data_IF_642879131429
#
_entry.id   IF_642879131429
#
_cell.length_a   1.000
_cell.length_b   1.000
_cell.length_c   1.000
_cell.angle_alpha   90.00
_cell.angle_beta   90.00
_cell.angle_gamma   90.00
#
_symmetry.space_group_name_H-M   'P 1'
#
loop_
_entity.id
_entity.type
_entity.pdbx_description
1 polymer ?
#
# COMPACT_ATOMS: atom_id res chain seq x y z
N UNK A 1 5.38 10.58 -16.42
CA UNK A 1 5.54 8.94 -17.12
C UNK A 1 5.74 7.70 -15.68
N UNK A 2 5.48 7.29 -15.45
CA UNK A 2 5.35 6.21 -14.34
C UNK A 2 7.22 5.47 -14.56
N UNK A 3 8.01 5.72 -13.29
CA UNK A 3 9.21 5.90 -13.56
C UNK A 3 9.42 4.33 -12.56
N UNK A 4 8.69 3.62 -11.22
CA UNK A 4 8.91 2.28 -10.79
C UNK A 4 7.20 1.69 -10.37
N UNK A 5 8.17 -0.03 -10.56
CA UNK A 5 6.38 -0.63 -11.05
C UNK A 5 6.52 -1.59 -9.28
N UNK A 6 6.01 -1.86 -8.94
CA UNK A 6 6.36 -3.16 -8.08
C UNK A 6 5.83 -5.03 -8.67
N UNK A 7 6.85 -5.60 -8.37
CA UNK A 7 5.99 -7.13 -8.90
C UNK A 7 6.51 -7.88 -7.87
N UNK A 8 5.32 -8.98 -7.67
CA UNK A 8 5.35 -10.32 -7.07
C UNK A 8 6.19 -11.21 -7.19
N UNK A 9 6.74 -11.54 -8.84
CA UNK A 9 8.03 -11.75 -9.11
C UNK A 9 8.20 -11.49 -10.13
N UNK A 10 9.69 -12.44 -10.48
CA UNK A 10 9.94 -11.86 -12.03
C UNK A 10 9.67 -12.82 -13.01
N UNK A 11 9.01 -13.42 -12.53
CA UNK A 11 8.46 -15.08 -13.50
C UNK A 11 7.53 -14.54 -14.53
N UNK A 12 7.25 -14.53 -15.65
CA UNK A 12 6.74 -14.54 -16.74
C UNK A 12 5.91 -15.66 -17.14
N UNK A 13 5.75 -17.02 -16.45
CA UNK A 13 5.11 -17.97 -16.76
C UNK A 13 3.87 -17.55 -15.75
N UNK A 14 2.65 -18.49 -16.31
CA UNK A 14 1.59 -18.01 -15.84
C UNK A 14 1.38 -18.88 -14.36
N UNK A 15 0.96 -18.11 -13.38
CA UNK A 15 0.98 -18.59 -11.86
C UNK A 15 2.18 -18.59 -11.58
N UNK A 16 3.45 -18.24 -11.64
CA UNK A 16 4.18 -18.47 -11.30
C UNK A 16 4.95 -17.73 -10.07
N UNK A 17 4.36 -16.59 -9.98
CA UNK A 17 4.27 -15.69 -8.38
C UNK A 17 3.92 -16.42 -7.19
N UNK A 18 2.91 -17.55 -7.61
CA UNK A 18 2.16 -17.94 -6.05
C UNK A 18 3.39 -18.82 -5.15
N UNK A 19 3.98 -19.33 -6.19
CA UNK A 19 5.21 -20.33 -5.47
C UNK A 19 6.24 -19.03 -4.51
N UNK A 20 6.13 -17.91 -5.19
CA UNK A 20 7.45 -16.67 -5.00
C UNK A 20 7.21 -15.73 -4.33
N UNK A 21 5.94 -15.63 -3.39
CA UNK A 21 5.26 -15.29 -2.17
C UNK A 21 5.95 -14.31 -1.72
N UNK A 22 7.52 -15.39 -1.13
CA UNK A 22 7.92 -15.16 -0.28
C UNK A 22 9.44 -13.85 -0.41
N UNK A 23 9.57 -14.00 -1.64
CA UNK A 23 11.25 -13.08 -1.70
C UNK A 23 11.10 -13.23 -3.12
N UNK A 24 10.50 -13.34 -3.87
CA UNK A 24 10.35 -13.82 -6.09
C UNK A 24 10.19 -11.76 -5.93
N UNK A 25 9.55 -11.02 -5.15
CA UNK A 25 8.87 -9.52 -5.09
C UNK A 25 10.22 -8.58 -5.70
N UNK A 26 10.13 -7.62 -6.38
CA UNK A 26 10.66 -7.00 -6.93
C UNK A 26 10.25 -5.40 -7.41
N UNK A 27 11.02 -3.98 -7.01
CA UNK A 27 11.00 -2.67 -7.62
C UNK A 27 11.69 -2.70 -8.95
N UNK A 28 10.88 -2.25 -10.16
CA UNK A 28 11.42 -2.43 -11.47
C UNK A 28 11.69 -0.42 -11.54
N UNK A 29 12.37 -0.27 -12.32
CA UNK A 29 12.57 0.90 -12.78
C UNK A 29 12.09 0.89 -14.20
N UNK A 30 10.93 1.56 -14.54
CA UNK A 30 10.25 0.83 -15.91
C UNK A 30 10.95 1.46 -17.21
N UNK A 31 11.90 2.61 -17.06
CA UNK A 31 12.54 2.90 -18.73
C UNK A 31 13.82 1.83 -18.69
N UNK A 32 14.39 1.33 -17.22
CA UNK A 32 15.38 0.17 -18.14
C UNK A 32 14.56 -1.22 -18.24
N UNK A 33 13.80 -1.38 -17.28
CA UNK A 33 13.19 -2.78 -16.78
C UNK A 33 14.12 -3.40 -15.51
N UNK A 34 14.92 -3.29 -15.15
CA UNK A 34 15.89 -3.23 -13.93
C UNK A 34 15.77 -3.34 -13.04
N UNK A 35 15.83 -4.33 -12.25
CA UNK A 35 15.47 -4.66 -10.92
C UNK A 35 15.92 -3.49 -9.69
N UNK A 36 15.53 -2.71 -9.11
CA UNK A 36 15.89 -1.60 -8.07
C UNK A 36 16.45 -2.42 -6.97
N UNK A 37 15.38 -3.41 -7.14
CA UNK A 37 15.43 -4.21 -5.56
C UNK A 37 14.83 -4.83 -5.46
N UNK A 38 14.96 -6.01 -5.23
CA UNK A 38 14.76 -7.34 -4.94
C UNK A 38 14.34 -8.25 -3.73
N UNK A 39 13.97 -9.45 -3.69
CA UNK A 39 13.80 -10.20 -1.82
C UNK A 39 12.75 -9.31 -1.57
N UNK A 40 11.59 -9.06 -1.77
CA UNK A 40 10.52 -8.71 -1.26
C UNK A 40 9.43 -9.17 -1.73
N UNK A 41 8.49 -9.42 -0.37
CA UNK A 41 7.77 -10.49 0.08
C UNK A 41 6.32 -9.71 -0.84
N UNK A 42 5.71 -9.77 -2.03
CA UNK A 42 4.71 -9.31 -2.23
C UNK A 42 4.41 -7.61 -2.33
N UNK A 43 5.19 -6.89 -3.25
CA UNK A 43 5.70 -5.20 -2.73
C UNK A 43 4.69 -4.76 -3.40
N UNK A 44 3.82 -3.78 -2.81
CA UNK A 44 2.91 -2.85 -3.31
C UNK A 44 3.17 -1.50 -3.05
N UNK A 45 2.66 -0.58 -3.84
CA UNK A 45 2.15 0.94 -3.52
C UNK A 45 3.50 1.25 -3.64
N UNK A 46 4.00 1.56 -4.20
CA UNK A 46 5.85 2.47 -4.79
C UNK A 46 5.23 3.52 -5.24
N UNK A 47 5.92 4.47 -4.67
CA UNK A 47 5.83 6.02 -4.41
C UNK A 47 6.88 6.76 -3.98
N UNK A 48 6.85 7.98 -5.05
CA UNK A 48 8.05 8.72 -4.86
C UNK A 48 7.90 9.92 -3.98
N UNK A 49 8.28 10.26 -2.98
CA UNK A 49 8.06 11.57 -2.19
C UNK A 49 9.17 12.08 -1.18
N UNK A 50 9.15 13.20 -1.65
CA UNK A 50 10.12 14.43 -1.34
C UNK A 50 11.93 13.26 -1.28
N UNK A 51 12.07 13.07 -2.78
CA UNK A 51 13.25 12.73 -3.32
C UNK A 51 13.19 10.93 -2.92
N UNK A 52 12.87 10.72 -1.94
CA UNK A 52 13.01 9.24 -1.36
C UNK A 52 11.78 8.23 -2.38
N UNK A 53 12.61 7.04 -2.15
CA UNK A 53 11.25 5.90 -3.00
C UNK A 53 10.85 5.21 -1.55
N UNK A 54 9.36 5.06 -1.55
CA UNK A 54 8.70 4.70 -0.48
C UNK A 54 8.08 3.52 -1.27
N UNK A 55 7.94 1.87 -0.38
CA UNK A 55 7.51 0.72 -0.85
C UNK A 55 6.62 0.21 0.27
N UNK A 56 5.81 -0.76 -0.37
CA UNK A 56 5.15 -1.65 1.11
C UNK A 56 5.61 -3.03 0.58
N UNK A 57 6.46 -3.52 1.82
CA UNK A 57 6.74 -5.44 1.65
C UNK A 57 5.49 -5.63 2.36
N UNK A 58 4.56 -6.06 1.54
CA UNK A 58 2.98 -6.26 1.92
C UNK A 58 2.89 -7.66 2.60
N UNK A 59 3.97 -8.95 2.35
CA UNK A 59 3.77 -9.85 2.99
C UNK A 59 4.97 -10.17 3.78
N UNK A 60 5.48 -8.90 4.76
CA UNK A 60 6.18 -8.59 5.87
C UNK A 60 5.36 -7.89 6.74
N UNK A 61 4.40 -7.22 6.55
CA UNK A 61 3.95 -6.50 7.13
C UNK A 61 4.78 -4.90 7.66
N UNK A 62 5.51 -4.66 6.50
CA UNK A 62 6.70 -3.34 7.08
C UNK A 62 6.14 -2.93 5.82
N UNK A 63 6.17 -1.51 5.97
CA UNK A 63 5.88 0.02 5.39
C UNK A 63 7.93 0.46 5.56
N UNK A 64 8.23 0.74 4.39
CA UNK A 64 9.79 1.75 4.54
C UNK A 64 10.34 2.35 3.00
N UNK A 65 11.50 2.38 2.99
CA UNK A 65 12.14 3.39 2.05
C UNK A 65 13.00 1.58 1.17
N UNK A 66 13.07 2.52 -0.25
CA UNK A 66 14.18 1.51 -0.88
C UNK A 66 15.36 2.36 -0.98
N UNK A 67 16.72 2.14 -0.56
CA UNK A 67 17.72 2.67 -0.61
C UNK A 67 18.04 2.51 -2.18
N UNK A 68 18.02 2.67 -3.06
CA UNK A 68 18.78 2.83 -4.09
C UNK A 68 19.80 2.79 -5.27
N UNK A 69 20.93 3.04 -3.82
CA UNK A 69 22.06 2.93 -4.46
C UNK A 69 23.11 1.41 -3.81
N UNK A 70 22.36 0.56 -2.38
CA UNK A 70 22.44 -0.33 -1.86
C UNK A 70 21.69 -1.29 -2.41
N UNK A 71 20.66 -1.31 -3.23
CA UNK A 71 19.33 -1.88 -3.78
C UNK A 71 18.85 -2.78 -2.47
N UNK A 72 18.87 -2.49 -1.51
CA UNK A 72 18.12 -3.10 -0.38
C UNK A 72 16.23 -2.20 0.21
N UNK A 73 16.15 -2.87 0.62
CA UNK A 73 14.52 -2.35 1.75
C UNK A 73 14.75 -2.05 2.75
N UNK A 74 15.30 -1.01 3.69
CA UNK A 74 15.22 -0.10 4.51
C UNK A 74 13.54 -0.26 5.22
N UNK A 75 13.19 -0.92 6.34
CA UNK A 75 11.92 -1.00 7.20
C UNK A 75 11.91 -0.06 8.04
N UNK A 76 10.78 0.66 7.41
CA UNK A 76 10.65 1.95 8.94
C UNK A 76 9.27 1.57 9.78
N UNK A 77 7.98 1.10 9.48
CA UNK A 77 7.09 0.57 10.48
C UNK A 77 6.78 -0.73 9.79
N UNK A 78 6.73 -1.71 11.43
CA UNK A 78 5.75 -2.70 10.89
C UNK A 78 4.08 -2.36 10.94
N UNK A 79 3.58 -2.71 10.43
CA UNK A 79 2.11 -2.65 10.48
C UNK A 79 1.20 -3.89 10.02
N UNK A 80 -0.09 -4.08 11.44
CA UNK A 80 -0.21 -5.08 11.66
C UNK A 80 -1.65 -5.52 10.47
N UNK A 81 -1.28 -6.02 9.09
CA UNK A 81 -2.22 -6.19 8.56
C UNK A 81 -1.07 -5.80 6.93
N UNK A 82 -2.10 -6.53 5.72
CA UNK A 82 -1.70 -6.31 4.25
C UNK A 82 -1.27 -5.16 3.86
N UNK A 83 -0.65 -4.32 3.69
CA UNK A 83 -0.07 -3.35 3.15
C UNK A 83 -0.63 -2.68 1.88
N UNK A 84 -1.39 -2.46 1.63
CA UNK A 84 -2.09 -1.74 0.33
C UNK A 84 -2.50 0.12 0.24
N UNK A 85 -1.99 0.36 -0.84
CA UNK A 85 -2.38 2.35 -0.57
C UNK A 85 -1.69 2.78 0.03
N UNK A 86 -1.02 3.88 -0.57
CA UNK A 86 -0.26 5.25 0.30
C UNK A 86 -0.41 6.57 -0.47
N UNK A 87 -0.16 7.25 0.60
CA UNK A 87 -0.38 8.45 0.22
C UNK A 87 0.62 9.17 1.43
N UNK A 88 0.90 10.80 0.71
CA UNK A 88 1.73 11.22 1.92
C UNK A 88 0.93 12.92 2.07
N UNK A 89 0.83 13.46 3.34
CA UNK A 89 0.73 14.95 3.72
C UNK A 89 1.79 14.95 4.94
N UNK A 90 2.79 16.36 4.21
CA UNK A 90 3.81 16.95 4.90
C UNK A 90 4.70 15.94 5.57
N UNK A 91 4.77 16.07 6.92
CA UNK A 91 5.69 14.74 7.32
C UNK A 91 5.26 13.32 7.63
N UNK A 92 3.72 12.94 7.01
CA UNK A 92 3.35 11.62 7.82
C UNK A 92 2.89 10.66 5.99
N UNK A 93 3.30 9.66 6.57
CA UNK A 93 2.85 8.56 5.45
C UNK A 93 0.97 8.05 5.69
N UNK A 94 0.18 7.92 5.01
CA UNK A 94 -0.87 7.27 5.11
C UNK A 94 -1.12 5.77 4.85
N UNK A 95 -0.97 4.71 5.70
CA UNK A 95 -0.76 3.36 4.60
C UNK A 95 -2.10 2.75 5.26
N UNK A 96 -2.73 1.96 4.12
CA UNK A 96 -3.97 1.05 4.32
C UNK A 96 -3.84 -0.51 4.32
N UNK A 97 -4.28 -0.79 5.70
CA UNK A 97 -4.07 -2.32 5.62
C UNK A 97 -5.30 -3.32 5.24
N UNK A 98 -5.41 -4.27 4.68
CA UNK A 98 -6.20 -4.98 4.28
C UNK A 98 -5.78 -6.64 5.30
N UNK A 99 -7.11 -6.44 5.86
CA UNK A 99 -7.24 -8.07 6.82
C UNK A 99 -6.94 -8.95 6.08
N UNK A 100 -7.11 -10.30 7.20
CA UNK A 100 -6.68 -11.09 6.54
C UNK A 100 -7.79 -12.10 5.46
N UNK A 101 -7.51 -12.69 4.35
CA UNK A 101 -8.23 -13.14 3.10
C UNK A 101 -8.80 -14.65 3.73
N UNK A 102 -10.19 -14.52 3.22
CA UNK A 102 -11.17 -16.14 3.91
C UNK A 102 -10.46 -17.06 2.44
N UNK A 103 -9.66 -16.73 1.22
CA UNK A 103 -8.78 -17.34 0.50
C UNK A 103 -7.13 -17.57 0.89
N UNK A 104 -6.68 -18.71 1.24
CA UNK A 104 -5.53 -18.26 2.02
C UNK A 104 -4.06 -17.58 1.10
N UNK A 105 -4.74 -17.07 -0.03
CA UNK A 105 -3.56 -16.70 -0.86
C UNK A 105 -2.54 -15.21 0.26
N UNK A 106 -3.45 -14.86 1.54
CA UNK A 106 -1.80 -14.34 2.47
C UNK A 106 -1.61 -14.82 3.50
N UNK A 107 -1.90 -16.14 3.65
CA UNK A 107 -1.31 -16.97 4.64
C UNK A 107 -0.26 -17.78 4.41
N UNK A 108 0.71 -17.87 5.28
CA UNK A 108 2.02 -18.58 5.07
C UNK A 108 3.08 -17.32 4.81
N UNK A 109 2.86 -16.08 4.99
CA UNK A 109 3.60 -14.88 4.46
C UNK A 109 5.08 -14.57 5.93
N UNK A 110 5.70 -14.08 6.11
CA UNK A 110 6.16 -13.25 6.81
C UNK A 110 5.28 -12.74 8.12
N UNK A 111 4.23 -12.08 7.44
CA UNK A 111 3.33 -11.11 8.32
C UNK A 111 2.44 -12.14 9.43
N UNK A 112 2.47 -13.47 9.12
CA UNK A 112 2.04 -14.14 9.62
C UNK A 112 2.95 -14.03 11.24
N UNK A 113 4.03 -14.54 11.04
CA UNK A 113 5.35 -14.75 11.89
C UNK A 113 5.36 -13.47 13.37
N UNK A 114 5.45 -12.55 12.35
CA UNK A 114 5.89 -10.93 12.71
C UNK A 114 4.51 -10.54 13.80
N UNK A 115 3.12 -11.01 13.53
CA UNK A 115 2.20 -10.85 14.20
C UNK A 115 2.03 -11.82 15.49
N UNK A 116 2.80 -12.88 15.08
CA UNK A 116 2.61 -14.12 16.32
C UNK A 116 3.88 -13.69 17.39
N UNK A 117 4.79 -12.79 16.92
CA UNK A 117 5.99 -12.47 17.34
C UNK A 117 5.36 -11.52 18.51
N UNK A 118 4.45 -10.56 18.38
CA UNK A 118 3.73 -9.40 18.63
C UNK A 118 2.37 -9.52 19.32
N UNK A 119 2.05 -11.03 19.06
CA UNK A 119 0.59 -11.15 20.35
C UNK A 119 -0.11 -9.69 19.46
N UNK A 120 -0.07 -10.03 17.91
CA UNK A 120 -1.78 -8.79 17.44
C UNK A 120 -2.07 -10.14 16.64
N UNK A 121 -3.43 -9.61 16.50
CA UNK A 121 -4.50 -9.85 15.16
C UNK A 121 -3.63 -8.87 14.18
N UNK A 122 -4.04 -9.29 12.71
CA UNK A 122 -4.35 -8.66 11.44
C UNK A 122 -5.49 -7.76 11.77
N UNK A 123 -5.51 -6.55 10.82
CA UNK A 123 -6.75 -6.06 10.94
C UNK A 123 -7.03 -5.18 10.09
N UNK A 124 -8.24 -4.50 9.31
CA UNK A 124 -8.09 -3.90 8.06
C UNK A 124 -8.57 -2.13 8.26
N UNK A 125 -8.17 -0.75 7.75
CA UNK A 125 -7.80 -0.12 8.14
C UNK A 125 -7.29 0.96 7.88
N UNK A 126 -6.76 1.88 8.15
CA UNK A 126 -5.46 2.83 8.05
C UNK A 126 -4.89 3.24 9.16
N UNK A 127 -3.06 3.54 9.04
CA UNK A 127 -2.08 3.82 9.90
C UNK A 127 -1.94 5.38 9.43
N UNK A 128 -1.45 5.89 10.53
CA UNK A 128 -1.05 7.43 9.83
C UNK A 128 0.40 7.74 10.81
N UNK A 129 1.58 6.96 9.88
CA UNK A 129 3.04 7.22 10.41
C UNK A 129 3.79 8.42 10.26
N UNK A 130 4.19 8.87 11.13
CA UNK A 130 5.22 10.22 11.31
C UNK A 130 6.68 9.62 10.19
N UNK A 131 6.59 10.26 9.60
CA UNK A 131 8.02 9.95 8.99
C UNK A 131 9.56 9.76 8.90
N UNK A 132 9.45 11.37 10.23
CA UNK A 132 10.64 11.54 10.38
C UNK A 132 11.53 10.70 12.08
N UNK A 133 10.49 9.71 12.48
CA UNK A 133 10.36 8.86 13.87
C UNK A 133 9.93 7.31 13.34
N UNK A 134 9.41 6.95 12.34
CA UNK A 134 8.52 5.70 11.81
C UNK A 134 7.73 5.41 12.93
N UNK A 135 7.09 6.39 14.24
CA UNK A 135 5.94 6.52 14.35
C UNK A 135 4.80 5.78 14.09
N UNK A 136 4.06 5.33 14.45
CA UNK A 136 2.53 4.78 14.18
C UNK A 136 1.81 6.60 15.19
N UNK A 137 1.23 7.75 14.51
CA UNK A 137 0.84 8.29 15.41
C UNK A 137 -0.64 8.54 16.02
N UNK A 138 -1.45 7.54 14.73
CA UNK A 138 -2.92 7.91 14.50
C UNK A 138 -3.09 6.20 13.38
N UNK A 139 -4.63 6.22 13.74
CA UNK A 139 -4.92 4.81 12.90
C UNK A 139 -6.89 5.08 13.02
N UNK A 140 -6.75 4.18 12.42
CA UNK A 140 -8.59 4.31 11.33
C UNK A 140 -9.08 2.67 11.50
N UNK A 141 -9.51 2.00 11.99
CA UNK A 141 -9.94 0.60 11.72
C UNK A 141 -11.39 0.48 11.52
N UNK A 142 -11.32 -0.50 10.46
CA UNK A 142 -12.54 -0.82 9.50
C UNK A 142 -13.39 -1.71 10.27
N UNK A 143 -14.23 -1.95 10.77
CA UNK A 143 -14.97 -3.28 11.30
C UNK A 143 -16.29 -3.34 10.17
N UNK A 144 -16.41 -4.69 10.33
CA UNK A 144 -17.63 -5.16 9.56
C UNK A 144 -17.56 -5.46 7.71
N UNK A 145 -18.11 -4.98 6.43
CA UNK A 145 -18.09 -6.07 5.74
C UNK A 145 -16.93 -5.52 4.48
N UNK A 146 -16.16 -4.64 4.85
CA UNK A 146 -14.69 -3.94 4.37
C UNK A 146 -13.87 -4.14 5.44
N UNK A 147 -12.72 -5.10 4.18
CA UNK A 147 -11.99 -6.34 5.19
C UNK A 147 -10.60 -5.86 4.05
N UNK A 148 -10.84 -5.14 2.85
CA UNK A 148 -9.86 -5.09 1.90
C UNK A 148 -9.93 -3.60 1.81
N UNK A 149 -8.73 -3.00 1.40
CA UNK A 149 -8.27 -1.75 0.92
C UNK A 149 -7.19 -2.18 -0.25
N UNK A 150 -7.71 -0.80 -1.20
CA UNK A 150 -6.75 -1.31 -2.33
C UNK A 150 -5.74 -0.08 -2.68
N UNK A 151 -6.41 1.38 -2.42
CA UNK A 151 -5.64 2.59 -2.47
C UNK A 151 -5.72 3.71 -1.24
N UNK A 152 -4.95 4.36 -1.23
CA UNK A 152 -5.41 5.30 -0.33
C UNK A 152 -5.05 6.82 -1.45
N UNK A 153 -5.70 7.35 -1.29
CA UNK A 153 -5.84 8.84 -1.76
C UNK A 153 -6.07 10.31 -1.01
N UNK A 154 -4.98 10.93 -0.58
CA UNK A 154 -5.40 12.39 0.31
C UNK A 154 -6.22 13.46 -0.88
N UNK A 155 -7.52 13.51 -0.49
CA UNK A 155 -7.87 14.67 -1.04
C UNK A 155 -7.91 16.14 -0.30
N UNK A 156 -7.02 16.49 -0.58
CA UNK A 156 -6.29 17.96 0.32
C UNK A 156 -7.65 19.20 -0.47
N UNK A 157 -7.88 19.93 1.07
CA UNK A 157 -8.90 21.18 1.04
C UNK A 157 -10.35 20.57 0.49
N UNK A 158 -11.15 19.74 0.61
CA UNK A 158 -11.87 19.27 0.24
C UNK A 158 -12.81 18.52 1.62
N UNK A 159 -13.94 19.08 1.78
CA UNK A 159 -14.50 19.08 3.21
C UNK A 159 -15.67 18.16 2.92
N UNK A 160 -16.71 17.74 1.79
CA UNK A 160 -17.94 16.82 1.48
C UNK A 160 -17.25 15.83 0.01
N UNK A 161 -16.24 15.48 -0.19
CA UNK A 161 -16.49 14.22 -0.94
C UNK A 161 -17.50 13.52 -1.43
N UNK A 162 -17.74 13.52 -2.40
CA UNK A 162 -18.62 12.34 -2.75
C UNK A 162 -18.34 11.44 -3.61
N UNK A 163 -18.69 10.45 -3.63
CA UNK A 163 -18.19 9.04 -4.29
C UNK A 163 -19.41 8.01 -4.64
N UNK A 164 -19.36 8.42 -6.32
CA UNK A 164 -20.78 7.52 -7.00
C UNK A 164 -20.26 6.03 -7.25
N UNK A 165 -20.93 5.01 -7.07
CA UNK A 165 -20.78 3.83 -7.33
C UNK A 165 -20.88 3.67 -9.32
N UNK A 166 -20.45 2.32 -9.49
CA UNK A 166 -20.81 1.65 -10.79
C UNK A 166 -21.96 0.76 -11.21
N UNK A 167 -22.92 0.51 -9.51
CA UNK A 167 -23.68 -0.45 -9.66
C UNK A 167 -25.46 0.12 -10.11
N UNK A 168 -25.31 1.44 -10.03
CA UNK A 168 -26.40 2.13 -9.88
C UNK A 168 -26.71 3.10 -10.94
N UNK A 169 -27.53 3.47 -11.33
CA UNK A 169 -27.80 4.61 -12.97
C UNK A 169 -27.15 5.87 -12.23
N UNK A 170 -27.27 6.45 -10.55
CA UNK A 170 -27.03 7.72 -10.40
C UNK A 170 -25.44 8.23 -10.95
N UNK A 171 -24.90 7.05 -11.35
CA UNK A 171 -23.17 7.76 -11.94
C UNK A 171 -24.14 8.04 -13.69
N UNK A 172 -24.66 8.00 -13.71
CA UNK A 172 -25.70 8.44 -15.43
C UNK A 172 -26.50 9.56 -14.92
N UNK A 173 -26.61 9.83 -14.60
CA UNK A 173 -27.93 10.52 -14.37
C UNK A 173 -27.71 12.04 -13.07
N UNK A 174 -26.04 11.92 -12.70
CA UNK A 174 -25.56 13.49 -11.61
C UNK A 174 -24.88 14.16 -12.18
N UNK A 175 -25.96 15.29 -12.77
CA UNK A 175 -25.19 16.72 -13.69
C UNK A 175 -24.32 17.58 -12.28
N UNK A 176 -23.27 17.80 -12.05
CA UNK A 176 -22.91 18.70 -10.94
C UNK A 176 -22.24 19.81 -11.57
N UNK A 177 -22.90 21.04 -11.69
CA UNK A 177 -22.59 22.33 -12.07
C UNK A 177 -21.34 22.73 -10.79
N UNK A 178 -20.21 23.79 -11.63
CA UNK A 178 -19.66 24.00 -11.17
C UNK A 178 -20.41 25.20 -10.32
N UNK A 179 -20.52 25.43 -9.00
CA UNK A 179 -21.44 26.82 -8.56
C UNK A 179 -20.10 27.74 -8.83
N UNK A 180 -20.04 28.46 -9.94
CA UNK A 180 -18.44 29.51 -10.16
C UNK A 180 -18.04 30.14 -8.93
N UNK A 181 -16.74 30.14 -8.68
CA UNK A 181 -16.01 30.61 -7.34
C UNK A 181 -16.35 31.29 -6.43
N UNK A 182 -17.07 30.83 -5.62
CA UNK A 182 -17.51 31.75 -4.37
C UNK A 182 -16.14 31.89 -3.37
N UNK A 183 -15.38 32.88 -3.75
CA UNK A 183 -13.95 33.26 -3.06
C UNK A 183 -14.37 34.07 -1.70
#
# INVERSE_FOLDING_TARGET
KCKYVTVVSKSDVVDGWRNRRHDGGCVLDVPSGEAIVSGLSMPHSPRVYRGELYVHNSGTGYFGKVDRKKGIFEPITFCPGYLRGMAFSGNYAIVGLSGPRKDKTFSGLQLDSELSKRDAEAWCGLQVIELSTGNVIEWVRLNGMVTELYDVVILKDVIRPMVLGFKTTEIAQLISMDEGKTL
#
